data_IF_924987169024
#
_entry.id   IF_924987169024
#
_cell.length_a   1.000
_cell.length_b   1.000
_cell.length_c   1.000
_cell.angle_alpha   90.00
_cell.angle_beta   90.00
_cell.angle_gamma   90.00
#
_symmetry.space_group_name_H-M   'P 1'
#
loop_
_entity.id
_entity.type
_entity.pdbx_description
1 polymer ?
#
# COMPACT_ATOMS: atom_id res chain seq x y z
N UNK A 1 26.07 -14.86 17.96
CA UNK A 1 25.08 -16.30 17.31
C UNK A 1 23.84 -15.50 16.27
N UNK A 2 25.26 -16.12 15.22
CA UNK A 2 23.61 -15.24 14.18
C UNK A 2 22.61 -16.26 13.72
N UNK A 3 21.53 -15.16 14.55
CA UNK A 3 20.12 -15.52 13.99
C UNK A 3 20.16 -14.94 12.87
N UNK A 4 20.19 -16.71 12.16
CA UNK A 4 19.87 -16.60 10.70
C UNK A 4 18.25 -16.46 10.42
N UNK A 5 17.53 -15.66 10.20
CA UNK A 5 15.96 -15.60 10.13
C UNK A 5 15.80 -16.39 9.29
N UNK A 6 15.51 -18.22 9.34
CA UNK A 6 14.69 -18.80 8.39
C UNK A 6 13.61 -18.46 7.77
N UNK A 7 13.47 -17.84 6.65
CA UNK A 7 12.05 -17.98 6.20
C UNK A 7 12.06 -19.05 5.28
N UNK A 8 10.79 -19.67 6.26
CA UNK A 8 9.99 -20.85 5.81
C UNK A 8 9.75 -21.00 4.41
N UNK A 9 9.63 -19.99 3.84
CA UNK A 9 9.20 -20.92 2.22
C UNK A 9 10.21 -19.91 1.53
N UNK A 10 11.40 -20.86 0.90
CA UNK A 10 12.13 -20.51 -0.19
C UNK A 10 11.25 -20.52 -2.15
N UNK A 11 10.13 -20.73 -2.32
CA UNK A 11 9.51 -20.57 -3.50
C UNK A 11 8.54 -19.71 -3.11
N UNK A 12 8.45 -18.77 -4.55
CA UNK A 12 7.09 -17.87 -4.63
C UNK A 12 6.28 -18.66 -5.14
N UNK A 13 4.83 -18.88 -4.45
CA UNK A 13 4.13 -19.81 -5.00
C UNK A 13 3.81 -19.32 -6.13
N UNK A 14 2.69 -20.24 -7.27
CA UNK A 14 2.39 -20.37 -8.10
C UNK A 14 1.42 -19.41 -8.46
N UNK A 15 1.62 -18.64 -9.69
CA UNK A 15 0.41 -17.45 -9.94
C UNK A 15 0.02 -17.60 -11.22
N UNK A 16 -1.08 -17.02 -11.73
CA UNK A 16 -1.70 -16.60 -13.31
C UNK A 16 -1.21 -15.54 -13.44
N UNK A 17 -0.51 -14.67 -14.60
CA UNK A 17 -0.49 -13.57 -14.68
C UNK A 17 -1.04 -12.78 -15.98
N UNK A 18 -1.57 -11.81 -15.37
CA UNK A 18 -2.74 -10.89 -16.18
C UNK A 18 -2.21 -9.06 -16.55
N UNK A 19 -2.59 -9.34 -17.52
CA UNK A 19 -2.65 -7.50 -18.23
C UNK A 19 -4.10 -6.99 -18.50
N UNK A 20 -4.29 -6.25 -17.46
CA UNK A 20 -5.24 -5.63 -17.92
C UNK A 20 -5.65 -4.41 -18.34
N UNK A 21 -6.48 -4.44 -19.73
CA UNK A 21 -6.23 -3.13 -20.29
C UNK A 21 -7.22 -1.51 -19.71
N UNK A 22 -6.86 -0.70 -19.94
CA UNK A 22 -7.32 0.49 -19.01
C UNK A 22 -6.94 1.89 -20.33
N UNK A 23 -6.81 1.69 -21.53
CA UNK A 23 -6.95 1.97 -22.86
C UNK A 23 -6.03 3.44 -22.62
N UNK A 24 -5.20 4.16 -21.15
CA UNK A 24 -4.22 4.40 -21.09
C UNK A 24 -2.85 4.13 -20.86
N UNK A 25 -2.89 2.82 -20.84
CA UNK A 25 -1.87 1.11 -20.67
C UNK A 25 -2.83 0.27 -20.00
N UNK A 26 -1.89 -0.45 -19.07
CA UNK A 26 -2.18 -2.64 -18.74
C UNK A 26 -1.83 -2.42 -17.20
N UNK A 27 -3.01 -2.51 -16.45
CA UNK A 27 -2.59 -3.09 -15.36
C UNK A 27 -1.51 -4.58 -15.19
N UNK A 28 -0.41 -4.74 -14.59
CA UNK A 28 0.11 -5.85 -13.79
C UNK A 28 -0.65 -6.55 -12.90
N UNK A 29 -1.28 -7.69 -13.14
CA UNK A 29 -2.03 -8.36 -11.90
C UNK A 29 -1.12 -10.40 -11.53
N UNK A 30 -0.86 -10.77 -10.40
CA UNK A 30 -0.65 -11.65 -10.15
C UNK A 30 -2.05 -12.33 -9.57
N UNK A 31 -2.01 -13.31 -10.11
CA UNK A 31 -3.95 -13.91 -9.19
C UNK A 31 -3.38 -15.43 -8.57
N UNK A 32 -3.42 -15.52 -7.45
CA UNK A 32 -2.89 -16.88 -6.83
C UNK A 32 -4.04 -17.58 -6.33
N UNK A 33 -4.05 -19.06 -7.09
CA UNK A 33 -5.60 -19.52 -6.53
C UNK A 33 -5.52 -19.91 -5.52
N UNK A 34 -6.82 -20.11 -4.86
CA UNK A 34 -7.51 -20.27 -3.26
C UNK A 34 -8.83 -20.32 -3.36
N UNK A 35 -9.09 -20.23 -2.13
CA UNK A 35 -10.51 -19.65 -1.80
C UNK A 35 -10.73 -18.47 -1.91
N UNK A 36 -11.85 -18.45 -1.78
CA UNK A 36 -12.80 -16.66 -1.52
C UNK A 36 -13.37 -16.71 -0.11
N UNK A 37 -13.84 -15.12 0.05
CA UNK A 37 -13.52 -14.07 -0.72
C UNK A 37 -11.70 -13.97 -0.79
N UNK A 38 -11.10 -13.13 -2.13
CA UNK A 38 -10.16 -12.99 -2.09
C UNK A 38 -9.29 -12.16 -1.85
N UNK A 39 -8.17 -12.18 -1.46
CA UNK A 39 -7.45 -11.12 -0.69
C UNK A 39 -6.95 -10.09 -1.94
N UNK A 40 -7.24 -9.29 -2.38
CA UNK A 40 -6.98 -7.82 -3.38
C UNK A 40 -5.66 -6.95 -2.51
N UNK A 41 -4.36 -6.91 -2.84
CA UNK A 41 -3.05 -6.28 -2.15
C UNK A 41 -3.05 -5.32 -3.13
N UNK A 42 -3.02 -4.07 -2.38
CA UNK A 42 -2.53 -2.90 -3.06
C UNK A 42 -1.40 -2.38 -2.17
N UNK A 43 -0.48 -1.99 -2.93
CA UNK A 43 0.69 -1.21 -2.79
C UNK A 43 -0.22 0.83 -2.39
N UNK A 44 1.31 0.88 -1.79
CA UNK A 44 1.64 2.57 -1.17
C UNK A 44 2.34 3.23 -1.92
N UNK A 45 3.12 4.16 -1.37
CA UNK A 45 3.76 5.00 -2.46
C UNK A 45 5.42 5.09 -1.77
N UNK A 46 6.57 4.85 -2.33
CA UNK A 46 6.91 5.13 -4.05
C UNK A 46 7.46 3.66 -4.17
N UNK A 47 6.45 2.68 -3.44
CA UNK A 47 6.33 1.46 -3.75
C UNK A 47 6.00 0.40 -5.01
N UNK A 48 5.45 -1.18 -4.78
CA UNK A 48 4.60 -1.58 -5.80
C UNK A 48 4.71 -3.64 -5.24
N UNK A 49 4.26 -3.95 -5.79
CA UNK A 49 3.40 -5.04 -5.56
C UNK A 49 4.03 -6.14 -4.70
N UNK A 50 5.62 -6.01 -5.02
CA UNK A 50 6.73 -6.70 -4.40
C UNK A 50 7.06 -6.40 -2.95
N UNK A 51 6.55 -5.55 -2.26
CA UNK A 51 6.18 -5.30 -0.86
C UNK A 51 5.24 -6.34 -0.04
N UNK A 52 4.41 -6.93 -1.08
CA UNK A 52 3.74 -8.57 -0.32
C UNK A 52 4.43 -9.88 -0.47
N UNK A 53 5.32 -10.11 -1.28
CA UNK A 53 5.88 -11.15 -1.34
C UNK A 53 6.59 -12.24 -0.21
N UNK A 54 6.70 -11.38 0.82
CA UNK A 54 6.58 -12.10 1.84
C UNK A 54 5.23 -12.60 2.37
N UNK A 55 4.72 -11.78 2.46
CA UNK A 55 3.18 -12.23 2.80
C UNK A 55 2.49 -12.67 2.11
N UNK A 56 2.72 -13.34 0.81
CA UNK A 56 2.12 -13.81 -0.29
C UNK A 56 1.94 -15.11 0.19
N UNK A 57 3.03 -15.75 0.40
CA UNK A 57 2.83 -17.64 0.67
C UNK A 57 2.43 -17.97 2.26
N UNK A 58 1.97 -17.00 2.88
CA UNK A 58 1.90 -17.52 3.99
C UNK A 58 0.03 -17.65 3.73
N UNK A 59 -0.48 -16.27 3.17
CA UNK A 59 -2.04 -16.17 2.86
C UNK A 59 -2.91 -17.49 2.15
N UNK A 60 -1.64 -17.20 0.92
CA UNK A 60 -1.66 -18.64 -0.06
C UNK A 60 -1.75 -20.26 0.82
N UNK A 61 -0.99 -20.38 1.61
CA UNK A 61 -0.69 -21.40 2.54
C UNK A 61 -1.90 -21.99 3.55
N UNK A 62 -2.34 -20.41 3.64
CA UNK A 62 -3.79 -20.70 4.38
C UNK A 62 -4.93 -20.88 3.34
N UNK A 63 -4.64 -21.03 2.40
CA UNK A 63 -5.47 -21.93 1.11
C UNK A 63 -6.66 -20.72 0.84
N UNK A 64 -5.97 -19.30 0.79
CA UNK A 64 -7.39 -18.31 0.22
C UNK A 64 -6.52 -17.79 -1.03
N UNK A 65 -7.67 -17.26 -2.20
CA UNK A 65 -6.88 -16.84 -3.19
C UNK A 65 -6.21 -15.47 -3.12
N UNK A 66 -5.10 -14.81 -3.36
CA UNK A 66 -4.75 -13.68 -3.13
C UNK A 66 -4.49 -13.32 -4.66
N UNK A 67 -4.90 -11.46 -4.81
CA UNK A 67 -4.45 -11.01 -5.81
C UNK A 67 -3.90 -9.88 -5.63
N UNK A 68 -2.50 -9.50 -6.33
CA UNK A 68 -1.75 -8.89 -6.10
C UNK A 68 -1.33 -8.04 -7.34
N UNK A 69 -1.76 -6.67 -7.66
CA UNK A 69 -1.65 -6.14 -8.50
C UNK A 69 -0.83 -4.39 -8.38
N UNK A 70 0.09 -3.85 -9.48
CA UNK A 70 0.85 -2.96 -9.77
C UNK A 70 -0.50 -1.45 -10.40
N UNK A 71 -1.01 -0.62 -9.62
CA UNK A 71 -1.68 0.63 -10.19
C UNK A 71 -1.00 1.09 -11.03
N UNK A 72 -1.84 1.34 -12.33
CA UNK A 72 -0.79 2.26 -13.16
C UNK A 72 0.12 3.46 -12.84
N UNK A 73 1.04 3.73 -13.66
CA UNK A 73 2.19 4.34 -13.27
C UNK A 73 3.13 3.70 -12.37
N UNK A 74 3.30 2.48 -11.79
CA UNK A 74 4.18 1.88 -10.62
C UNK A 74 4.47 0.52 -11.04
N UNK A 75 5.34 -0.04 -10.58
CA UNK A 75 5.82 -1.57 -11.09
C UNK A 75 6.01 -2.23 -12.07
N UNK A 76 5.07 -3.31 -12.33
CA UNK A 76 5.17 -3.78 -13.64
C UNK A 76 4.37 -2.92 -14.61
N UNK A 77 2.93 -2.14 -14.01
CA UNK A 77 2.00 -1.46 -14.61
C UNK A 77 2.68 -0.73 -15.64
N UNK A 78 1.91 -0.19 -16.75
CA UNK A 78 2.55 0.34 -18.08
C UNK A 78 2.55 2.22 -17.30
N UNK A 79 3.15 2.78 -17.55
CA UNK A 79 3.81 4.24 -17.31
C UNK A 79 4.35 5.36 -18.70
N UNK A 80 2.81 5.07 -19.37
CA UNK A 80 2.88 5.67 -20.29
C UNK A 80 3.01 7.32 -20.36
N UNK A 81 3.53 7.55 -21.62
CA UNK A 81 3.78 9.34 -21.47
C UNK A 81 2.80 9.97 -21.52
N UNK A 82 2.29 11.18 -20.58
CA UNK A 82 1.33 12.01 -20.75
C UNK A 82 0.10 11.15 -20.27
N UNK A 83 0.31 10.41 -19.99
CA UNK A 83 -1.00 9.62 -18.71
C UNK A 83 -1.33 10.35 -17.52
N UNK A 84 -2.59 10.39 -16.93
CA UNK A 84 -3.15 10.87 -15.67
C UNK A 84 -2.93 9.76 -14.77
N UNK A 85 -2.45 10.54 -13.64
CA UNK A 85 -2.64 9.51 -12.25
C UNK A 85 -3.26 10.12 -11.20
N UNK A 86 -4.57 9.59 -10.60
CA UNK A 86 -5.05 10.07 -9.73
C UNK A 86 -5.27 9.05 -8.79
N UNK A 87 -5.96 9.33 -7.55
CA UNK A 87 -6.56 8.65 -6.16
C UNK A 87 -8.20 7.68 -6.89
N UNK A 88 -8.85 8.86 -7.68
CA UNK A 88 -9.83 8.31 -8.99
C UNK A 88 -9.10 7.32 -9.29
N UNK A 89 -8.05 7.49 -10.59
CA UNK A 89 -8.08 6.24 -11.30
C UNK A 89 -7.21 5.15 -10.96
N UNK A 90 -7.13 5.37 -9.62
CA UNK A 90 -6.02 3.37 -8.17
C UNK A 90 -7.51 3.20 -7.92
N UNK A 91 -8.73 3.89 -7.62
CA UNK A 91 -9.65 3.14 -7.41
C UNK A 91 -10.83 2.52 -8.37
N UNK A 92 -10.27 3.22 -9.74
CA UNK A 92 -11.11 2.45 -10.92
C UNK A 92 -10.01 1.36 -11.69
N UNK A 93 -8.90 1.56 -11.03
CA UNK A 93 -7.68 0.29 -10.97
C UNK A 93 -8.44 -1.11 -10.28
N UNK A 94 -8.78 -0.80 -9.74
CA UNK A 94 -8.51 -1.94 -8.08
C UNK A 94 -10.21 -2.28 -8.78
N UNK A 95 -11.31 -1.45 -9.16
CA UNK A 95 -12.40 -2.02 -9.69
C UNK A 95 -12.04 -2.64 -11.07
N UNK A 96 -11.85 -2.44 -11.99
CA UNK A 96 -11.63 -3.16 -13.05
C UNK A 96 -10.34 -4.29 -12.80
N UNK A 97 -9.59 -4.81 -11.90
CA UNK A 97 -9.04 -5.89 -11.55
C UNK A 97 -10.19 -6.79 -11.17
N UNK A 98 -11.04 -5.93 -10.23
CA UNK A 98 -11.82 -7.44 -9.67
C UNK A 98 -12.80 -7.66 -10.74
N UNK A 99 -13.45 -6.99 -11.49
CA UNK A 99 -14.26 -6.77 -12.60
C UNK A 99 -13.69 -7.79 -13.78
N UNK A 100 -12.79 -8.00 -13.87
CA UNK A 100 -11.32 -8.59 -15.19
C UNK A 100 -11.41 -9.99 -14.06
N UNK A 101 -11.31 -10.34 -12.96
CA UNK A 101 -11.28 -11.78 -12.90
C UNK A 101 -12.60 -12.35 -12.19
N UNK A 102 -13.62 -11.75 -12.50
CA UNK A 102 -14.62 -12.12 -12.26
C UNK A 102 -14.92 -12.46 -10.32
N UNK A 103 -14.23 -11.42 -9.57
CA UNK A 103 -14.70 -11.62 -8.20
C UNK A 103 -16.06 -11.45 -7.67
N UNK A 104 -16.49 -11.95 -6.81
CA UNK A 104 -18.06 -11.79 -6.42
C UNK A 104 -17.70 -11.11 -4.83
N UNK A 105 -16.87 -11.29 -4.06
CA UNK A 105 -16.89 -10.91 -3.13
C UNK A 105 -15.05 -10.54 -2.75
N UNK A 106 -14.61 -9.34 -2.24
CA UNK A 106 -13.20 -9.45 -2.12
C UNK A 106 -12.84 -8.98 -0.87
N UNK A 107 -11.75 -8.92 -0.60
CA UNK A 107 -11.37 -8.10 0.73
C UNK A 107 -10.18 -7.27 0.59
N UNK A 108 -10.48 -5.97 0.40
CA UNK A 108 -9.60 -5.02 -0.03
C UNK A 108 -7.95 -5.06 0.80
N UNK A 109 -7.46 -5.36 0.33
CA UNK A 109 -5.96 -5.30 1.37
C UNK A 109 -5.04 -3.92 1.17
N UNK A 110 -5.55 -2.76 1.98
CA UNK A 110 -4.81 -1.54 1.74
C UNK A 110 -4.31 -0.95 2.41
N UNK A 111 -2.53 -0.66 2.50
CA UNK A 111 -1.48 -0.24 2.73
C UNK A 111 -0.76 1.06 2.05
N UNK A 112 -0.77 2.21 3.65
CA UNK A 112 0.15 3.24 2.92
C UNK A 112 -1.23 4.41 2.41
N UNK A 113 -0.37 4.82 0.88
CA UNK A 113 -1.74 5.66 0.07
C UNK A 113 -2.92 4.95 -0.74
N UNK A 114 -2.75 3.54 -0.67
CA UNK A 114 -4.00 3.15 -1.07
C UNK A 114 -4.93 2.88 -0.69
N UNK A 115 -4.87 3.22 0.94
CA UNK A 115 -5.97 3.62 2.23
C UNK A 115 -7.44 4.38 1.15
N UNK A 116 -7.50 5.26 0.48
CA UNK A 116 -8.21 5.92 -0.14
C UNK A 116 -8.91 5.14 -1.46
N UNK A 117 -7.75 3.93 -2.22
CA UNK A 117 -8.74 2.92 -2.92
C UNK A 117 -9.36 2.29 -2.06
N UNK A 118 -9.13 1.19 -1.33
CA UNK A 118 -9.85 0.37 -0.53
C UNK A 118 -11.17 0.56 0.32
N UNK A 119 -10.66 1.83 0.69
CA UNK A 119 -11.97 2.57 1.56
C UNK A 119 -13.19 3.02 0.89
N UNK A 120 -12.56 3.79 -0.27
CA UNK A 120 -13.50 4.28 -1.24
C UNK A 120 -14.29 3.30 -2.39
N UNK A 121 -13.74 2.67 -1.93
CA UNK A 121 -14.41 1.01 -2.90
C UNK A 121 -15.45 -0.29 -2.02
N UNK A 122 -14.91 0.16 -0.73
CA UNK A 122 -15.98 -0.64 0.11
C UNK A 122 -17.71 0.57 0.30
N UNK A 123 -17.29 1.79 0.27
CA UNK A 123 -18.18 2.83 0.41
C UNK A 123 -19.01 2.52 -0.74
N UNK A 124 -18.44 2.62 -2.32
CA UNK A 124 -19.32 2.81 -3.57
C UNK A 124 -19.72 1.62 -4.53
N UNK A 125 -19.29 0.25 -3.75
CA UNK A 125 -19.42 -1.20 -4.07
C UNK A 125 -19.44 -2.20 -2.35
N UNK A 126 -20.49 -1.91 -1.83
CA UNK A 126 -20.74 -2.86 -0.11
C UNK A 126 -20.83 -4.26 -0.63
N UNK A 127 -21.51 -4.42 -1.80
CA UNK A 127 -22.26 -5.69 -1.82
C UNK A 127 -20.85 -6.23 -2.24
N UNK A 128 -19.90 -6.16 -2.77
CA UNK A 128 -18.46 -6.93 -3.53
C UNK A 128 -17.70 -6.86 -2.10
N UNK A 129 -17.86 -6.65 -1.07
CA UNK A 129 -16.77 -6.52 -0.43
C UNK A 129 -16.98 -6.97 1.00
N UNK A 130 -16.32 -8.52 1.70
CA UNK A 130 -16.55 -9.17 2.70
C UNK A 130 -16.18 -8.53 3.64
N UNK A 131 -14.52 -7.93 3.69
CA UNK A 131 -14.23 -7.33 4.67
C UNK A 131 -13.18 -6.07 4.33
N UNK A 132 -12.69 -5.31 4.90
CA UNK A 132 -11.70 -4.33 4.86
C UNK A 132 -10.33 -4.88 5.75
N UNK A 133 -9.14 -4.62 5.18
CA UNK A 133 -8.07 -4.83 6.20
C UNK A 133 -6.93 -3.70 5.89
N UNK A 134 -6.74 -2.69 6.80
CA UNK A 134 -5.95 -1.91 6.52
C UNK A 134 -4.62 -2.30 6.97
N UNK A 135 -3.40 -1.52 6.56
CA UNK A 135 -2.26 -2.08 7.27
C UNK A 135 -1.52 -0.64 6.79
N UNK A 136 -1.08 -0.12 8.08
CA UNK A 136 -0.36 1.23 8.23
C UNK A 136 -0.72 2.15 7.32
N UNK A 137 -2.11 2.79 6.84
CA UNK A 137 -2.80 3.39 5.76
C UNK A 137 -3.38 4.41 5.92
N UNK A 138 -3.37 5.65 5.34
CA UNK A 138 -3.58 6.80 5.32
C UNK A 138 -5.76 7.13 5.02
N UNK A 139 -6.20 7.53 4.97
CA UNK A 139 -7.54 7.78 5.03
C UNK A 139 -7.90 9.89 4.46
N UNK A 140 -8.27 9.81 5.29
CA UNK A 140 -8.64 11.24 5.73
C UNK A 140 -8.16 12.08 6.68
N UNK A 141 -8.41 13.38 7.32
CA UNK A 141 -7.93 13.97 8.61
C UNK A 141 -7.59 12.68 9.59
N UNK A 142 -6.29 12.70 10.59
CA UNK A 142 -6.41 11.95 11.55
C UNK A 142 -5.42 13.12 12.52
N UNK A 143 -5.79 13.02 13.75
CA UNK A 143 -5.04 13.71 14.65
C UNK A 143 -3.48 13.98 14.92
N UNK A 144 -3.59 12.54 14.77
CA UNK A 144 -1.96 12.33 15.09
C UNK A 144 -0.79 11.93 13.64
N UNK A 145 -2.05 11.91 12.41
CA UNK A 145 -1.18 11.34 11.24
C UNK A 145 0.14 12.35 10.86
N UNK A 146 1.27 12.17 10.63
CA UNK A 146 2.34 13.00 9.71
C UNK A 146 2.51 12.82 8.20
N UNK A 147 3.10 13.88 7.88
CA UNK A 147 3.31 13.22 6.06
C UNK A 147 5.13 13.43 6.33
N UNK A 148 5.15 12.28 5.96
CA UNK A 148 6.44 12.16 5.44
C UNK A 148 7.29 12.99 4.71
N UNK A 149 8.48 13.56 4.29
CA UNK A 149 9.03 15.02 4.53
C UNK A 149 9.20 14.70 2.64
N UNK A 150 9.65 13.89 2.26
CA UNK A 150 9.81 13.86 0.67
C UNK A 150 8.38 13.91 0.17
N UNK A 151 7.57 13.39 0.89
CA UNK A 151 5.61 13.45 0.09
C UNK A 151 5.37 14.77 0.38
N UNK A 152 5.16 15.14 1.78
CA UNK A 152 5.13 16.70 2.33
C UNK A 152 6.26 17.59 1.67
N UNK A 153 7.33 17.71 0.71
CA UNK A 153 8.36 18.31 -0.34
C UNK A 153 7.19 18.36 -1.71
N UNK A 154 6.52 17.43 -2.07
CA UNK A 154 5.83 17.44 -3.49
C UNK A 154 4.12 17.94 -3.48
N UNK A 155 4.01 17.66 -2.44
CA UNK A 155 2.67 17.61 -2.24
C UNK A 155 2.17 19.27 -2.07
N UNK A 156 3.71 19.92 -1.67
CA UNK A 156 3.26 21.84 -1.64
C UNK A 156 3.58 22.39 -3.07
N UNK A 157 2.57 22.12 -3.57
CA UNK A 157 2.82 23.39 -5.06
C UNK A 157 3.41 24.16 -5.08
N UNK A 158 3.55 25.40 -3.73
CA UNK A 158 4.74 26.24 -3.72
C UNK A 158 5.93 26.14 -4.21
N UNK A 159 6.50 24.69 -3.85
CA UNK A 159 7.66 24.17 -3.52
C UNK A 159 8.06 23.46 -5.05
N UNK A 160 7.20 22.99 -6.19
CA UNK A 160 7.20 22.90 -7.29
C UNK A 160 8.65 23.22 -8.51
N UNK A 161 8.96 24.36 -8.14
CA UNK A 161 10.12 24.62 -9.33
C UNK A 161 11.48 23.59 -8.41
N UNK A 162 11.23 23.68 -7.06
CA UNK A 162 12.23 22.98 -6.11
C UNK A 162 12.11 21.36 -6.40
N UNK A 163 11.18 21.00 -6.39
CA UNK A 163 10.91 19.62 -6.91
C UNK A 163 11.55 19.09 -8.21
N UNK A 164 10.54 20.23 -9.07
CA UNK A 164 11.61 19.70 -10.65
C UNK A 164 13.07 19.83 -10.51
N UNK A 165 13.49 21.25 -9.98
CA UNK A 165 15.27 20.59 -9.64
C UNK A 165 16.08 20.05 -9.25
N UNK A 166 15.17 19.00 -8.51
CA UNK A 166 15.51 17.94 -7.32
C UNK A 166 15.11 16.58 -8.46
N UNK A 167 14.38 16.60 -9.06
CA UNK A 167 13.93 15.28 -10.05
C UNK A 167 15.46 15.73 -11.18
N UNK A 168 15.78 16.48 -11.37
CA UNK A 168 16.82 17.11 -12.52
C UNK A 168 18.02 16.13 -12.26
N UNK A 169 18.02 15.91 -10.90
CA UNK A 169 19.43 15.74 -9.82
C UNK A 169 19.57 14.30 -9.43
N UNK A 170 20.00 12.92 -10.17
CA UNK A 170 19.78 12.02 -10.02
C UNK A 170 20.15 11.49 -8.17
N UNK A 171 21.50 12.38 -8.02
CA UNK A 171 21.97 12.13 -6.98
C UNK A 171 21.44 12.30 -5.81
N UNK A 172 20.87 14.15 -6.07
CA UNK A 172 20.13 14.39 -5.24
C UNK A 172 19.16 14.43 -4.58
N UNK A 173 17.78 13.38 -6.17
CA UNK A 173 16.89 12.68 -5.45
C UNK A 173 17.20 11.79 -4.88
N UNK A 174 17.99 10.60 -5.17
CA UNK A 174 18.76 9.47 -4.37
C UNK A 174 18.71 9.49 -2.74
N UNK A 175 19.52 10.70 -2.93
CA UNK A 175 19.99 10.92 -1.28
C UNK A 175 18.51 11.43 -0.48
N UNK A 176 17.16 12.18 -1.10
CA UNK A 176 16.13 12.62 -0.54
C UNK A 176 15.19 11.02 -0.28
N UNK A 177 15.34 10.10 -1.19
CA UNK A 177 14.56 8.92 -1.07
C UNK A 177 15.48 8.32 0.01
N UNK A 178 16.83 8.16 0.52
CA UNK A 178 17.83 7.48 1.37
C UNK A 178 17.37 8.04 2.56
N UNK A 179 17.23 9.45 2.66
CA UNK A 179 17.08 10.11 3.73
C UNK A 179 15.31 10.12 4.70
N UNK A 180 14.65 10.18 3.24
CA UNK A 180 13.21 9.63 4.08
C UNK A 180 13.28 7.93 4.47
N UNK A 181 14.11 6.88 4.27
CA UNK A 181 13.86 5.29 4.44
C UNK A 181 14.72 5.55 5.82
N UNK A 182 15.74 6.74 6.18
CA UNK A 182 16.66 6.48 7.05
C UNK A 182 15.40 6.87 8.36
N UNK A 183 14.04 7.77 8.34
CA UNK A 183 13.16 8.07 8.79
C UNK A 183 12.11 7.73 9.64
N UNK A 184 11.70 6.46 8.78
CA UNK A 184 10.83 5.10 8.79
C UNK A 184 11.73 4.11 9.94
N UNK A 185 13.03 4.55 9.74
CA UNK A 185 14.02 3.13 10.33
C UNK A 185 13.75 3.57 11.78
N UNK A 186 14.28 4.86 12.03
CA UNK A 186 14.34 5.25 13.09
C UNK A 186 14.28 4.78 14.55
N UNK A 187 13.07 4.38 14.27
CA UNK A 187 12.21 3.82 15.55
C UNK A 187 12.31 2.16 15.95
N UNK A 188 12.26 1.57 14.33
CA UNK A 188 13.13 0.28 14.74
C UNK A 188 14.38 -0.40 15.42
N UNK A 189 14.28 -1.62 16.29
CA UNK A 189 15.79 -1.85 17.26
C UNK A 189 16.01 -3.02 16.67
N UNK A 190 15.81 -3.76 15.71
CA UNK A 190 16.41 -5.00 15.06
C UNK A 190 17.22 -4.66 14.23
N UNK A 191 18.13 -4.97 14.24
CA UNK A 191 19.52 -4.42 13.12
C UNK A 191 19.51 -5.52 11.86
N UNK A 192 18.84 -6.47 12.55
CA UNK A 192 19.07 -7.57 11.31
C UNK A 192 17.41 -7.41 10.01
N UNK A 193 16.41 -6.59 11.38
CA UNK A 193 15.25 -6.24 10.19
C UNK A 193 15.51 -4.85 9.67
N UNK A 194 16.49 -4.32 10.21
CA UNK A 194 16.49 -2.76 9.16
C UNK A 194 17.37 -3.30 8.06
N UNK A 195 18.36 -3.97 8.14
CA UNK A 195 19.39 -4.17 7.26
C UNK A 195 18.21 -5.34 6.23
N UNK A 196 17.21 -5.64 6.56
CA UNK A 196 16.49 -6.66 5.52
C UNK A 196 15.84 -6.07 4.72
N UNK A 197 15.43 -5.23 5.65
CA UNK A 197 14.26 -3.83 4.82
C UNK A 197 15.11 -2.96 3.69
N UNK A 198 16.30 -2.71 3.67
CA UNK A 198 17.17 -1.93 3.56
C UNK A 198 17.47 -2.66 2.42
N UNK A 199 18.00 -3.88 2.36
CA UNK A 199 18.42 -4.60 1.17
C UNK A 199 17.37 -5.22 -0.02
N UNK A 200 15.73 -5.42 0.93
CA UNK A 200 14.81 -5.69 -0.15
C UNK A 200 13.82 -4.66 -0.57
N UNK A 201 13.34 -3.42 0.30
CA UNK A 201 12.56 -2.42 0.16
C UNK A 201 13.87 -1.47 -1.19
N UNK A 202 14.44 -1.17 -0.63
CA UNK A 202 15.66 -0.31 -1.40
C UNK A 202 15.16 -0.25 -2.82
N UNK A 203 15.90 -1.74 -3.10
CA UNK A 203 15.91 -1.71 -4.45
C UNK A 203 15.12 -2.03 -5.23
N UNK A 204 13.20 -2.42 -4.40
CA UNK A 204 11.79 -1.90 -5.00
C UNK A 204 11.81 -0.56 -5.43
N UNK A 205 12.05 0.52 -4.52
CA UNK A 205 11.57 1.67 -4.15
C UNK A 205 13.10 2.29 -5.65
N UNK A 206 14.19 2.47 -5.81
CA UNK A 206 15.00 2.60 -6.40
C UNK A 206 14.74 1.93 -7.90
N UNK A 207 14.38 1.09 -8.40
CA UNK A 207 13.63 0.33 -9.45
C UNK A 207 12.56 1.27 -10.14
N UNK A 208 11.81 2.27 -8.93
CA UNK A 208 10.45 2.39 -9.84
C UNK A 208 10.89 3.80 -10.36
N UNK A 209 12.24 4.43 -9.92
CA UNK A 209 12.59 5.74 -9.82
C UNK A 209 14.00 5.68 -11.22
N UNK A 210 14.37 4.65 -11.40
CA UNK A 210 15.71 4.21 -12.02
C UNK A 210 15.11 3.38 -13.53
N UNK A 211 14.20 2.67 -13.45
CA UNK A 211 14.21 1.42 -14.31
C UNK A 211 13.20 2.37 -15.58
N UNK A 212 13.51 2.38 -16.17
CA UNK A 212 12.52 3.22 -17.68
C UNK A 212 11.57 2.18 -18.22
N UNK A 213 10.52 2.38 -18.57
CA UNK A 213 9.76 4.12 -17.95
C UNK A 213 9.48 4.21 -16.65
N UNK A 214 9.78 5.23 -15.49
CA UNK A 214 10.14 5.24 -14.26
C UNK A 214 8.63 5.44 -13.82
N UNK A 215 8.51 5.47 -12.77
CA UNK A 215 7.07 5.95 -11.80
C UNK A 215 7.03 7.33 -11.50
N UNK A 216 7.94 8.38 -11.99
CA UNK A 216 8.33 9.69 -11.68
C UNK A 216 7.02 10.50 -11.94
N UNK A 217 6.57 10.21 -12.98
CA UNK A 217 5.32 10.96 -13.46
C UNK A 217 3.53 10.72 -12.61
N UNK A 218 3.86 9.56 -12.28
CA UNK A 218 2.89 9.14 -11.37
C UNK A 218 2.90 9.70 -9.72
N UNK A 219 4.36 9.01 -9.00
CA UNK A 219 4.50 9.91 -8.04
C UNK A 219 4.31 10.66 -7.51
N UNK A 220 4.98 12.14 -8.76
CA UNK A 220 4.44 13.56 -8.54
C UNK A 220 3.05 13.71 -8.59
N UNK A 221 2.12 13.56 -9.87
CA UNK A 221 0.68 13.64 -9.93
C UNK A 221 0.42 13.41 -8.80
N UNK A 222 0.51 11.84 -8.18
CA UNK A 222 -0.16 11.81 -6.97
C UNK A 222 0.02 12.28 -5.73
N UNK A 223 1.31 12.68 -5.47
CA UNK A 223 1.71 13.46 -4.24
C UNK A 223 1.51 15.14 -4.48
N UNK A 224 1.13 15.16 -5.69
CA UNK A 224 0.57 17.03 -5.68
C UNK A 224 -0.56 17.38 -5.44
N UNK A 225 -1.82 15.64 -5.48
CA UNK A 225 -3.09 16.11 -5.57
C UNK A 225 -2.72 15.38 -3.41
N UNK A 226 -2.28 14.87 -2.62
CA UNK A 226 -2.38 14.60 -1.79
C UNK A 226 -3.56 15.50 -0.68
N UNK A 227 -3.16 16.63 -0.29
CA UNK A 227 -3.95 17.69 0.54
C UNK A 227 -5.26 17.61 -0.26
N UNK A 228 -5.59 17.63 -0.87
CA UNK A 228 -6.91 17.76 -2.12
C UNK A 228 -7.94 16.43 -2.14
N UNK A 229 -7.03 15.06 -1.82
CA UNK A 229 -7.27 13.87 -1.69
C UNK A 229 -7.89 13.67 -0.20
N UNK A 230 -7.30 14.05 0.65
CA UNK A 230 -7.10 14.17 2.09
C UNK A 230 -8.60 14.71 2.71
N UNK A 231 -8.35 15.95 2.01
CA UNK A 231 -9.55 16.75 1.91
C UNK A 231 -11.01 16.11 1.55
N UNK A 232 -11.07 15.46 0.54
CA UNK A 232 -12.08 14.74 0.01
C UNK A 232 -12.43 13.57 0.95
N UNK A 233 -11.47 12.49 1.19
CA UNK A 233 -11.81 11.67 1.76
C UNK A 233 -12.29 12.06 3.55
N UNK A 234 -11.73 13.13 3.84
CA UNK A 234 -12.35 13.74 5.10
C UNK A 234 -13.82 14.28 5.01
N UNK A 235 -14.32 15.00 4.03
CA UNK A 235 -15.65 14.86 3.69
C UNK A 235 -16.37 13.43 3.66
N UNK A 236 -15.87 11.93 3.16
CA UNK A 236 -16.44 10.72 3.37
C UNK A 236 -16.61 10.15 4.73
N UNK A 237 -15.77 10.60 5.20
CA UNK A 237 -15.54 9.93 6.86
C UNK A 237 -17.36 9.17 7.14
N UNK A 238 -18.09 10.24 7.49
CA UNK A 238 -19.65 10.02 7.62
C UNK A 238 -20.16 8.55 6.52
N UNK A 239 -19.84 8.69 6.06
CA UNK A 239 -19.88 7.16 4.86
C UNK A 239 -19.46 5.69 5.08
N UNK A 240 -18.24 6.04 5.66
CA UNK A 240 -16.83 5.04 5.91
C UNK A 240 -17.48 4.76 6.96
N UNK A 241 -17.97 6.00 8.31
CA UNK A 241 -18.22 5.14 9.73
C UNK A 241 -20.25 4.59 9.80
N UNK A 242 -20.98 4.79 8.69
CA UNK A 242 -22.03 4.24 8.53
C UNK A 242 -21.98 2.72 7.71
N UNK A 243 -20.38 2.51 7.00
CA UNK A 243 -20.30 0.82 6.96
C UNK A 243 -20.66 -0.14 7.86
N UNK A 244 -21.29 -1.10 7.70
CA UNK A 244 -21.58 -2.33 8.56
C UNK A 244 -20.93 -3.45 7.74
N UNK A 245 -19.47 -3.41 7.55
CA UNK A 245 -18.78 -4.42 6.95
C UNK A 245 -16.96 -4.45 8.26
N UNK A 246 -17.06 -5.57 8.37
CA UNK A 246 -15.94 -5.89 9.07
C UNK A 246 -14.47 -5.18 9.11
N UNK A 247 -14.17 -4.66 9.88
CA UNK A 247 -12.32 -3.86 9.52
C UNK A 247 -11.68 -4.92 10.46
N UNK A 248 -10.67 -5.00 9.62
CA UNK A 248 -9.37 -5.29 10.46
C UNK A 248 -8.04 -4.25 10.36
N UNK A 249 -7.91 -3.96 11.34
CA UNK A 249 -6.87 -2.51 11.87
C UNK A 249 -5.58 -3.92 12.02
N UNK A 250 -4.71 -3.76 11.06
CA UNK A 250 -3.16 -4.28 11.69
C UNK A 250 -2.29 -2.82 11.65
N UNK A 251 -1.20 -3.11 12.20
CA UNK A 251 -0.80 -1.60 12.94
C UNK A 251 0.90 -1.96 13.26
N UNK A 252 1.89 -1.20 12.27
CA UNK A 252 3.01 -1.41 13.25
C UNK A 252 3.11 0.09 14.30
N UNK A 253 3.88 -0.64 15.29
CA UNK A 253 3.43 0.56 16.55
C UNK A 253 4.98 1.43 16.16
N UNK A 254 6.15 1.27 15.46
CA UNK A 254 7.48 1.84 15.09
C UNK A 254 7.16 2.48 13.54
N UNK A 255 6.12 2.80 13.39
CA UNK A 255 5.87 3.73 12.08
C UNK A 255 5.63 5.15 12.97
N UNK A 256 6.69 5.87 12.66
CA UNK A 256 6.66 7.50 12.84
C UNK A 256 5.47 8.63 12.48
N UNK A 257 5.26 8.05 10.91
CA UNK A 257 3.89 9.03 10.23
C UNK A 257 2.93 8.42 10.19
N UNK A 258 2.25 7.00 9.87
CA UNK A 258 1.48 6.56 10.63
C UNK A 258 1.45 5.72 11.77
N UNK A 259 1.19 6.79 12.65
CA UNK A 259 1.79 5.89 13.70
C UNK A 259 0.47 5.44 14.60
N UNK A 260 0.08 4.42 15.72
CA UNK A 260 -0.60 4.28 16.49
C UNK A 260 -2.18 4.94 16.80
N UNK A 261 -2.13 6.45 16.90
CA UNK A 261 -2.85 6.81 17.22
C UNK A 261 -3.40 7.08 15.85
N UNK A 262 -3.16 6.96 14.64
CA UNK A 262 -3.90 6.58 13.24
C UNK A 262 -4.53 5.41 13.27
N UNK A 263 -4.49 4.53 14.07
CA UNK A 263 -5.31 3.45 13.59
C UNK A 263 -6.18 3.47 14.75
N UNK A 264 -5.91 4.13 16.02
CA UNK A 264 -7.10 4.24 17.08
C UNK A 264 -8.65 5.15 16.46
N UNK A 265 -8.18 6.27 15.43
CA UNK A 265 -9.02 7.25 15.14
C UNK A 265 -9.99 6.61 14.77
N UNK A 266 -9.43 4.89 13.33
CA UNK A 266 -10.38 4.45 12.60
C UNK A 266 -11.43 3.74 13.22
N UNK A 267 -10.63 3.19 14.43
CA UNK A 267 -11.06 1.73 15.61
C UNK A 267 -12.26 2.77 16.15
N UNK A 268 -11.89 3.89 16.13
CA UNK A 268 -12.87 4.61 17.37
C UNK A 268 -13.88 5.19 16.36
N UNK A 269 -13.60 5.04 15.14
CA UNK A 269 -14.82 5.38 13.91
C UNK A 269 -15.78 4.42 13.37
N UNK A 270 -15.16 3.56 13.34
CA UNK A 270 -15.88 2.04 12.60
C UNK A 270 -16.87 1.12 13.39
N UNK A 271 -18.16 0.95 13.04
CA UNK A 271 -18.78 0.30 13.09
C UNK A 271 -18.30 -0.95 14.43
N UNK A 272 -17.27 -1.78 13.47
CA UNK A 272 -17.11 -2.95 13.05
C UNK A 272 -15.64 -3.10 13.02
N UNK A 273 -14.88 -3.57 14.03
CA UNK A 273 -13.13 -2.82 13.70
C UNK A 273 -12.47 -3.82 14.91
N UNK A 274 -11.81 -4.82 14.60
CA UNK A 274 -10.60 -5.24 15.06
C UNK A 274 -9.30 -4.40 15.05
N UNK A 275 -8.52 -3.95 16.16
CA UNK A 275 -7.32 -3.12 16.17
C UNK A 275 -6.13 -4.09 16.59
N UNK A 276 -5.29 -4.39 15.57
CA UNK A 276 -4.13 -5.38 16.11
C UNK A 276 -2.55 -4.39 16.09
N UNK A 277 -2.22 -4.04 16.74
CA UNK A 277 -0.80 -3.33 16.76
C UNK A 277 0.39 -4.00 17.20
N UNK A 278 1.14 -4.77 16.39
CA UNK A 278 2.09 -5.01 15.84
C UNK A 278 3.58 -4.39 16.32
N UNK A 279 4.67 -5.18 17.10
CA UNK A 279 6.36 -4.64 17.34
C UNK A 279 6.36 -4.74 15.79
N UNK A 280 6.29 -3.78 14.75
CA UNK A 280 6.84 -3.28 13.43
C UNK A 280 6.59 -2.08 12.69
N UNK A 281 7.75 -1.84 11.72
CA UNK A 281 7.58 -0.52 11.47
C UNK A 281 6.22 -0.60 9.95
N UNK A 282 6.73 1.00 9.27
CA UNK A 282 5.99 0.96 8.11
C UNK A 282 5.37 -0.22 7.62
N UNK A 283 6.40 -0.58 6.75
CA UNK A 283 6.09 -2.02 6.41
C UNK A 283 5.54 -3.54 6.98
N UNK A 284 4.96 -3.61 7.65
CA UNK A 284 4.79 -4.67 8.25
C UNK A 284 4.31 -6.17 7.98
N UNK A 285 3.93 -6.23 6.64
CA UNK A 285 3.45 -7.39 5.83
C UNK A 285 5.50 -7.46 5.32
N UNK A 286 6.52 -6.63 5.58
CA UNK A 286 7.54 -7.29 5.20
C UNK A 286 8.54 -7.63 6.78
N UNK A 287 8.20 -6.80 7.35
CA UNK A 287 8.85 -6.59 8.99
C UNK A 287 8.07 -8.40 9.31
N UNK A 288 7.56 -8.94 9.62
CA UNK A 288 6.03 -9.69 10.27
C UNK A 288 5.37 -10.34 9.73
N UNK A 289 5.57 -10.83 8.42
CA UNK A 289 4.32 -11.39 7.50
C UNK A 289 4.03 -12.81 8.01
N UNK A 290 4.12 -13.41 8.53
CA UNK A 290 3.43 -14.71 9.21
C UNK A 290 2.38 -13.99 10.67
N UNK A 291 2.91 -13.44 11.56
CA UNK A 291 1.76 -12.67 12.12
C UNK A 291 0.91 -11.85 11.95
N UNK A 292 0.99 -10.90 10.43
CA UNK A 292 0.19 -10.32 9.70
C UNK A 292 -0.86 -11.44 9.16
N UNK A 293 -0.65 -12.63 7.74
CA UNK A 293 -1.12 -13.41 7.69
C UNK A 293 -1.57 -14.05 8.78
N UNK A 294 -1.38 -14.24 10.05
CA UNK A 294 -1.91 -14.88 11.19
C UNK A 294 -3.44 -14.12 11.33
N UNK A 295 -3.29 -12.55 11.30
CA UNK A 295 -4.44 -11.92 11.68
C UNK A 295 -5.25 -11.84 10.83
N UNK A 296 -4.83 -11.78 9.18
CA UNK A 296 -5.64 -11.75 7.97
C UNK A 296 -6.80 -13.15 7.90
N UNK A 297 -6.12 -13.69 8.52
CA UNK A 297 -6.57 -15.52 8.16
C UNK A 297 -7.37 -15.88 9.52
N UNK A 298 -7.88 -14.72 10.49
CA UNK A 298 -8.68 -15.07 11.71
C UNK A 298 -9.84 -15.27 11.11
N UNK A 299 -10.95 -15.24 11.87
CA UNK A 299 -12.07 -15.60 11.52
C UNK A 299 -12.97 -14.44 12.94
N UNK A 300 -11.85 -13.59 13.82
CA UNK A 300 -11.94 -12.38 14.39
C UNK A 300 -12.31 -11.17 13.82
#
# INVERSE_FOLDING_TARGET
MTNTINKPFNATPAYLEHHIDRGQGSIYVRDYEGSEPAFVLMHGFPDNLHIYDDLIPHLVAGGRRVVAFDFLGFGYSDKQTGARYSYEQQLSDLHAVVEHLGLDKIVPVAHDASGPAGINYAIDYPEHVASVCLLNCAYGVAPTKKTPEIIGLFAHTDLKSYTQALLQSPEQFEWALKFQMSKFLEHMKDDSQIQYLANFLGPIIETNFTKHPTSTPAFVQMTSQLFEEVTRNTKRLPEMEALDIPFKLIWGDHDPYLNTGVAEDFHARLKNSSLHVLPAGHWLQIDIPEQVAAIMLSNE
#
